data_IF_993925679264
#
_entry.id   IF_993925679264
#
_cell.length_a   1.000
_cell.length_b   1.000
_cell.length_c   1.000
_cell.angle_alpha   90.00
_cell.angle_beta   90.00
_cell.angle_gamma   90.00
#
_symmetry.space_group_name_H-M   'P 1'
#
loop_
_entity.id
_entity.type
_entity.pdbx_description
1 polymer ?
#
# COMPACT_ATOMS: atom_id res chain seq x y z
N UNK A 1 -27.13 -11.79 -0.58
CA UNK A 1 -25.93 -12.08 -0.98
C UNK A 1 -25.07 -11.01 -0.32
N UNK A 2 -23.54 -11.54 0.17
CA UNK A 2 -22.60 -10.52 0.95
C UNK A 2 -22.05 -10.01 -0.24
N UNK A 3 -21.75 -8.80 -0.55
CA UNK A 3 -20.82 -8.01 -0.78
C UNK A 3 -19.76 -7.03 -0.54
N UNK A 4 -18.54 -7.42 -0.81
CA UNK A 4 -17.12 -6.08 -0.64
C UNK A 4 -17.61 -4.97 -1.48
N UNK A 5 -18.31 -3.93 -0.78
CA UNK A 5 -17.64 -2.44 -1.02
C UNK A 5 -16.37 -2.09 -0.67
N UNK A 6 -15.37 -1.15 -1.94
CA UNK A 6 -14.73 -0.46 -1.45
C UNK A 6 -14.64 0.35 -2.16
N UNK A 7 -14.35 1.86 -1.16
CA UNK A 7 -14.54 3.05 -1.79
C UNK A 7 -12.75 3.37 -1.60
N UNK A 8 -12.08 3.88 -2.61
CA UNK A 8 -10.41 4.11 -3.36
C UNK A 8 -10.70 5.83 -3.57
N UNK A 9 -9.47 6.22 -3.09
CA UNK A 9 -9.38 7.76 -3.50
C UNK A 9 -7.89 8.25 -3.19
N UNK A 10 -7.49 8.59 -4.30
CA UNK A 10 -5.82 9.12 -4.13
C UNK A 10 -6.00 10.47 -5.16
N UNK A 11 -5.09 11.27 -4.41
CA UNK A 11 -4.97 12.67 -5.38
C UNK A 11 -3.54 13.27 -4.83
N UNK A 12 -3.59 14.44 -5.55
CA UNK A 12 -2.35 15.07 -5.67
C UNK A 12 -2.02 16.00 -4.51
N UNK A 13 -3.33 16.11 -4.22
CA UNK A 13 -3.10 17.57 -3.04
C UNK A 13 -3.23 18.83 -3.59
N UNK A 14 -3.11 20.05 -2.69
CA UNK A 14 -2.86 21.33 -2.71
C UNK A 14 -1.17 21.88 -2.96
N UNK A 15 -0.39 21.47 -2.70
CA UNK A 15 1.25 21.29 -2.73
C UNK A 15 2.00 20.56 -3.30
N UNK A 16 1.42 19.46 -3.38
CA UNK A 16 2.93 18.68 -4.52
C UNK A 16 2.14 18.98 -5.66
N UNK A 17 3.23 18.48 -7.11
CA UNK A 17 3.74 18.08 -8.19
C UNK A 17 3.04 17.04 -9.31
N UNK A 18 3.62 16.00 -7.98
CA UNK A 18 2.89 14.46 -8.14
C UNK A 18 2.12 14.39 -7.17
N UNK A 19 1.35 13.27 -7.60
CA UNK A 19 1.08 12.11 -6.67
C UNK A 19 2.05 11.12 -6.35
N UNK A 20 2.53 10.89 -5.41
CA UNK A 20 3.41 9.83 -4.86
C UNK A 20 2.98 8.66 -4.47
N UNK A 21 1.18 8.95 -4.06
CA UNK A 21 0.93 7.85 -3.82
C UNK A 21 -0.10 6.68 -4.86
N UNK A 22 -0.19 5.32 -4.54
CA UNK A 22 -1.04 4.60 -4.86
C UNK A 22 -2.07 3.88 -4.31
N UNK A 23 -3.18 3.26 -5.24
CA UNK A 23 -4.28 2.27 -4.60
C UNK A 23 -4.17 1.02 -5.61
N UNK A 24 -4.03 0.43 -4.77
CA UNK A 24 -4.59 -1.40 -5.23
C UNK A 24 -5.67 -1.85 -4.59
N UNK A 25 -6.91 -2.38 -5.82
CA UNK A 25 -7.79 -2.94 -5.19
C UNK A 25 -7.87 -4.30 -6.10
N UNK A 26 -8.05 -5.15 -6.06
CA UNK A 26 -8.40 -5.96 -6.81
C UNK A 26 -7.80 -6.42 -8.03
N UNK A 27 -6.55 -6.21 -8.25
CA UNK A 27 -5.74 -5.82 -9.48
C UNK A 27 -5.93 -4.47 -10.01
N UNK A 28 -7.02 -3.95 -9.98
CA UNK A 28 -6.95 -2.46 -10.42
C UNK A 28 -6.03 -1.27 -9.34
N UNK A 29 -4.77 -0.93 -10.45
CA UNK A 29 -4.06 -0.25 -9.64
C UNK A 29 -4.43 1.14 -10.59
N UNK A 30 -4.45 2.25 -9.69
CA UNK A 30 -4.38 3.67 -9.51
C UNK A 30 -3.36 4.66 -9.09
N UNK A 31 -2.80 5.65 -9.85
CA UNK A 31 -1.89 6.72 -9.70
C UNK A 31 -2.45 8.20 -9.88
N UNK A 32 -3.73 8.43 -9.84
CA UNK A 32 -4.13 9.61 -10.83
C UNK A 32 -3.94 11.05 -10.25
N UNK A 33 -4.18 11.99 -11.01
CA UNK A 33 -3.13 13.61 -10.26
C UNK A 33 -4.49 13.94 -10.04
N UNK A 34 -5.58 13.73 -10.64
CA UNK A 34 -7.16 14.03 -9.93
C UNK A 34 -7.96 13.56 -9.62
N UNK A 35 -7.87 13.61 -7.91
CA UNK A 35 -8.59 12.65 -7.10
C UNK A 35 -10.02 12.66 -7.70
N UNK A 36 -10.64 11.54 -7.08
CA UNK A 36 -11.81 11.10 -7.79
C UNK A 36 -11.95 9.98 -7.05
N UNK A 37 -13.19 9.89 -5.98
CA UNK A 37 -13.60 8.95 -5.55
C UNK A 37 -14.04 7.67 -6.11
N UNK A 38 -13.25 6.61 -6.46
CA UNK A 38 -14.06 5.27 -7.06
C UNK A 38 -14.42 4.05 -5.73
N UNK A 39 -15.62 3.92 -6.76
CA UNK A 39 -16.82 2.96 -5.31
C UNK A 39 -16.48 1.65 -6.82
N UNK A 40 -16.45 0.81 -5.63
CA UNK A 40 -16.26 -0.65 -6.38
C UNK A 40 -17.43 -1.57 -5.71
N UNK A 41 -17.67 -2.55 -5.91
CA UNK A 41 -18.55 -3.74 -5.27
C UNK A 41 -17.79 -5.31 -6.21
N UNK A 42 -17.75 -5.88 -5.43
CA UNK A 42 -17.49 -7.55 -5.37
C UNK A 42 -18.37 -8.56 -4.67
N UNK A 43 -18.17 -9.72 -5.19
CA UNK A 43 -18.72 -10.91 -4.79
C UNK A 43 -17.40 -11.65 -3.76
N UNK A 44 -17.66 -11.58 -2.79
CA UNK A 44 -16.61 -12.08 -1.73
C UNK A 44 -15.93 -13.29 -2.46
N UNK A 45 -14.65 -13.48 -2.71
CA UNK A 45 -13.46 -14.24 -2.87
C UNK A 45 -12.77 -14.32 -2.64
N UNK A 46 -11.82 -15.14 -2.15
CA UNK A 46 -10.37 -15.16 -1.73
C UNK A 46 -9.39 -15.60 -3.08
N UNK A 47 -8.43 -15.28 -3.22
CA UNK A 47 -8.07 -14.18 -2.63
C UNK A 47 -8.57 -12.96 -2.56
N UNK A 48 -8.72 -11.41 -2.25
CA UNK A 48 -8.88 -10.80 -2.52
C UNK A 48 -8.10 -9.55 -1.80
N UNK A 49 -7.09 -8.96 -2.63
CA UNK A 49 -6.48 -7.42 -1.50
C UNK A 49 -6.81 -6.47 -2.44
N UNK A 50 -6.70 -4.96 -1.38
CA UNK A 50 -6.53 -3.84 -1.21
C UNK A 50 -5.09 -3.17 -0.89
N UNK A 51 -4.58 -2.29 -0.99
CA UNK A 51 -3.69 -1.82 -0.74
C UNK A 51 -3.21 -0.40 -1.04
N UNK A 52 -2.71 0.54 -0.14
CA UNK A 52 -2.07 1.48 -0.48
C UNK A 52 -0.50 2.07 -0.21
N UNK A 53 -0.03 2.70 -1.07
CA UNK A 53 1.16 3.09 -0.97
C UNK A 53 1.72 4.64 -0.98
N UNK A 54 2.53 5.01 -0.26
CA UNK A 54 3.08 6.37 -0.01
C UNK A 54 4.27 6.54 -0.28
N UNK A 55 4.62 6.62 -1.14
CA UNK A 55 6.22 6.96 -2.22
C UNK A 55 7.28 8.21 -1.47
N UNK A 56 8.14 7.81 -1.60
CA UNK A 56 8.92 8.83 -0.83
C UNK A 56 10.65 8.76 -1.94
N UNK A 57 11.08 9.64 -1.89
CA UNK A 57 12.82 10.16 -2.54
C UNK A 57 12.72 11.12 -3.73
N UNK A 58 12.01 12.13 -3.38
CA UNK A 58 12.28 13.44 -3.53
C UNK A 58 12.18 13.60 -5.33
N UNK A 59 11.87 14.46 -6.28
CA UNK A 59 11.94 14.71 -7.31
C UNK A 59 10.67 13.96 -8.55
N UNK A 60 11.65 12.50 -8.49
CA UNK A 60 10.89 11.85 -8.92
C UNK A 60 10.78 9.85 -8.99
N UNK A 61 11.00 10.00 -7.69
CA UNK A 61 11.16 8.77 -7.34
C UNK A 61 9.99 7.99 -6.28
N UNK A 62 9.18 8.85 -5.52
CA UNK A 62 8.34 8.54 -4.77
C UNK A 62 6.81 7.86 -5.36
N UNK A 63 6.51 8.45 -6.68
CA UNK A 63 5.77 7.80 -7.78
C UNK A 63 6.11 6.69 -8.24
N UNK A 64 7.62 6.67 -8.47
CA UNK A 64 8.02 4.98 -9.22
C UNK A 64 8.02 4.23 -8.15
N UNK A 65 8.12 4.51 -6.83
CA UNK A 65 8.21 3.80 -5.61
C UNK A 65 6.95 2.81 -5.13
N UNK A 66 5.98 3.53 -5.07
CA UNK A 66 4.63 3.30 -4.65
C UNK A 66 4.15 2.05 -5.86
N UNK A 67 3.98 2.49 -7.42
CA UNK A 67 3.77 1.98 -8.44
C UNK A 67 4.14 1.13 -8.50
N UNK A 68 5.56 0.83 -8.54
CA UNK A 68 6.28 -0.21 -8.23
C UNK A 68 6.10 -1.54 -7.46
N UNK A 69 5.78 -1.46 -6.28
CA UNK A 69 5.34 -1.89 -5.44
C UNK A 69 3.71 -2.23 -5.03
N UNK A 70 3.32 -1.45 -5.42
CA UNK A 70 1.88 -2.26 -5.37
C UNK A 70 1.52 -2.91 -7.12
N UNK A 71 2.35 -3.02 -7.75
CA UNK A 71 2.44 -4.13 -9.11
C UNK A 71 2.77 -5.06 -8.61
N UNK A 72 3.98 -5.14 -7.99
CA UNK A 72 4.31 -7.00 -7.75
C UNK A 72 2.99 -6.83 -6.79
N UNK A 73 2.72 -6.66 -5.56
CA UNK A 73 1.58 -6.93 -4.82
C UNK A 73 0.80 -7.31 -6.03
N UNK A 74 0.04 -6.81 -6.59
CA UNK A 74 -1.15 -7.43 -7.91
C UNK A 74 -1.11 -8.47 -8.33
N UNK A 75 0.69 -8.60 -9.06
CA UNK A 75 0.65 -9.78 -9.68
C UNK A 75 0.76 -10.98 -9.26
N UNK A 76 1.38 -10.45 -7.44
CA UNK A 76 1.35 -12.12 -6.58
C UNK A 76 0.78 -12.23 -5.10
N UNK A 77 -0.30 -11.34 -5.41
CA UNK A 77 -1.78 -11.73 -4.61
C UNK A 77 -2.60 -12.59 -4.99
N UNK A 78 -2.51 -12.90 -6.57
CA UNK A 78 -3.55 -13.85 -6.89
C UNK A 78 -3.47 -15.29 -6.89
N UNK A 79 -2.26 -15.22 -6.16
CA UNK A 79 -1.86 -16.49 -5.49
C UNK A 79 -1.64 -16.88 -3.93
N UNK A 80 -2.20 -15.76 -3.65
CA UNK A 80 -1.69 -15.91 -1.95
C UNK A 80 -2.72 -16.78 -1.54
N UNK A 81 -2.58 -17.40 -0.38
CA UNK A 81 -3.34 -18.25 0.23
C UNK A 81 -2.98 -18.42 2.02
N UNK A 82 -1.96 -17.96 2.40
CA UNK A 82 -1.17 -17.98 3.69
C UNK A 82 -0.72 -16.74 4.17
N UNK A 83 -0.36 -16.21 5.15
CA UNK A 83 -0.05 -14.85 5.62
C UNK A 83 1.64 -14.96 5.16
N UNK A 84 1.99 -16.19 4.95
CA UNK A 84 3.63 -16.67 4.79
C UNK A 84 3.67 -15.80 3.46
N UNK A 85 3.16 -16.35 2.53
CA UNK A 85 2.89 -15.60 1.04
C UNK A 85 3.14 -14.34 1.16
N UNK A 86 2.33 -13.51 1.90
CA UNK A 86 2.07 -11.95 2.13
C UNK A 86 3.29 -11.30 2.38
N UNK A 87 4.28 -12.41 3.63
CA UNK A 87 5.27 -11.52 3.47
C UNK A 87 6.73 -12.09 2.62
N UNK A 88 6.72 -12.95 2.59
CA UNK A 88 7.13 -13.55 1.49
C UNK A 88 7.76 -12.17 -0.27
N UNK A 89 6.17 -12.20 -0.41
CA UNK A 89 5.91 -10.96 -1.82
C UNK A 89 6.09 -9.52 -0.89
N UNK A 90 6.32 -9.20 0.49
CA UNK A 90 6.82 -7.70 1.24
C UNK A 90 8.28 -7.68 1.00
N UNK A 91 8.76 -9.02 1.03
CA UNK A 91 10.42 -9.14 1.05
C UNK A 91 10.87 -8.48 -0.12
N UNK A 92 10.13 -9.32 -1.55
CA UNK A 92 10.43 -9.26 -2.94
C UNK A 92 9.74 -7.80 -3.23
N UNK A 93 8.94 -7.40 -2.79
CA UNK A 93 8.56 -5.85 -3.03
C UNK A 93 9.76 -4.64 -2.51
N UNK A 94 10.08 -4.73 -1.58
CA UNK A 94 11.68 -4.22 -1.21
C UNK A 94 12.83 -4.40 -2.24
N UNK A 95 13.01 -5.75 -2.65
CA UNK A 95 13.80 -5.98 -3.32
C UNK A 95 13.71 -5.00 -4.87
N UNK A 96 12.46 -5.15 -5.14
CA UNK A 96 12.26 -4.59 -6.54
C UNK A 96 12.04 -2.85 -6.78
N UNK A 97 11.76 -2.81 -5.93
CA UNK A 97 11.85 -0.95 -5.13
C UNK A 97 13.25 -0.45 -5.77
N UNK A 98 14.05 -1.13 -4.68
CA UNK A 98 15.45 -0.75 -4.28
C UNK A 98 15.94 -0.82 -6.00
N UNK A 99 16.05 -2.06 -6.33
CA UNK A 99 16.65 -2.43 -7.71
C UNK A 99 16.27 -1.61 -9.00
N UNK A 100 14.77 -1.42 -9.03
CA UNK A 100 14.54 -0.02 -9.46
C UNK A 100 15.19 1.60 -9.27
N UNK A 101 15.40 1.70 -7.79
CA UNK A 101 15.83 2.76 -7.74
C UNK A 101 17.60 2.64 -7.91
N UNK A 102 17.87 1.43 -8.05
CA UNK A 102 19.52 1.63 -8.56
C UNK A 102 19.93 2.07 -9.99
N UNK A 103 18.74 1.46 -10.63
CA UNK A 103 19.12 1.00 -12.23
C UNK A 103 18.56 2.44 -12.49
N UNK A 104 17.48 3.24 -12.05
CA UNK A 104 17.43 4.54 -12.19
C UNK A 104 18.22 6.02 -12.16
N UNK A 105 18.97 5.56 -10.85
CA UNK A 105 20.06 6.75 -10.23
C UNK A 105 19.23 7.46 -9.28
N UNK A 106 18.14 6.62 -8.50
CA UNK A 106 17.25 7.60 -7.63
C UNK A 106 17.43 7.04 -6.20
N UNK A 107 18.70 7.61 -5.60
CA UNK A 107 18.81 7.20 -4.18
C UNK A 107 17.95 7.70 -3.79
N UNK A 108 17.81 6.78 -2.53
CA UNK A 108 16.72 7.37 -1.54
C UNK A 108 14.92 6.99 -1.89
N UNK A 109 14.97 5.84 -2.82
CA UNK A 109 13.79 5.72 -3.79
C UNK A 109 13.22 4.72 -2.53
N UNK A 110 11.71 4.42 -1.93
CA UNK A 110 11.38 4.49 -1.06
C UNK A 110 10.09 4.10 -1.26
N UNK A 111 9.09 3.26 -0.11
CA UNK A 111 7.40 3.90 -0.50
C UNK A 111 7.44 3.05 1.15
N UNK A 112 5.84 3.22 1.55
CA UNK A 112 5.26 2.41 2.69
C UNK A 112 4.17 1.63 1.41
N UNK A 113 3.75 0.58 2.63
CA UNK A 113 2.76 -0.32 2.24
C UNK A 113 1.48 -0.30 3.13
N UNK A 114 0.29 -0.51 2.90
CA UNK A 114 -0.53 -0.59 3.95
C UNK A 114 -1.97 -1.05 3.35
N UNK A 115 -2.11 -2.72 3.61
CA UNK A 115 -3.27 -2.95 3.02
C UNK A 115 -3.85 -4.32 3.75
N UNK A 116 -5.03 -4.73 2.91
CA UNK A 116 -5.33 -6.17 4.07
C UNK A 116 -5.55 -7.07 2.63
N UNK A 117 -5.55 -8.41 2.98
CA UNK A 117 -6.07 -9.48 1.86
C UNK A 117 -7.32 -10.16 2.34
N UNK A 118 -8.10 -10.88 1.91
CA UNK A 118 -9.33 -11.68 2.69
C UNK A 118 -8.56 -13.14 2.04
N UNK A 119 -8.15 -13.86 2.29
CA UNK A 119 -8.10 -15.42 2.50
C UNK A 119 -8.98 -16.01 2.85
N UNK A 120 -9.33 -17.03 2.38
CA UNK A 120 -9.77 -18.45 2.67
C UNK A 120 -10.26 -18.66 4.46
N UNK A 121 -9.37 -18.78 5.20
CA UNK A 121 -8.89 -18.80 6.70
C UNK A 121 -9.50 -17.78 7.38
N UNK A 122 -9.83 -16.22 6.59
CA UNK A 122 -9.78 -15.02 6.94
C UNK A 122 -9.13 -13.70 6.62
N UNK A 123 -9.15 -12.27 7.34
CA UNK A 123 -8.80 -11.27 7.00
C UNK A 123 -7.32 -11.17 7.38
N UNK A 124 -6.13 -11.08 6.82
CA UNK A 124 -4.99 -10.33 6.99
C UNK A 124 -4.64 -9.30 6.90
N UNK A 125 -4.01 -8.57 7.46
CA UNK A 125 -3.19 -7.18 7.35
C UNK A 125 -2.28 -7.02 7.24
N UNK A 126 -1.70 -6.29 6.22
CA UNK A 126 0.15 -5.89 6.23
C UNK A 126 -0.18 -4.71 6.16
N UNK A 127 1.70 -4.61 6.68
CA UNK A 127 1.87 -2.85 6.95
C UNK A 127 3.38 -2.74 7.27
N UNK A 128 3.60 -1.86 6.28
CA UNK A 128 5.19 -1.73 6.01
C UNK A 128 5.41 -0.15 5.94
N UNK A 129 6.25 0.03 6.73
CA UNK A 129 6.16 1.72 7.35
C UNK A 129 5.33 2.36 8.20
N UNK A 130 5.12 3.50 8.12
CA UNK A 130 3.67 4.16 8.98
C UNK A 130 2.42 4.90 8.34
N UNK A 131 2.38 4.23 7.09
CA UNK A 131 0.97 4.21 6.67
C UNK A 131 -0.33 3.54 7.43
N UNK A 132 -1.04 4.37 8.34
CA UNK A 132 -1.59 3.15 9.66
C UNK A 132 -3.01 2.66 8.32
N UNK A 133 -3.59 1.37 9.07
CA UNK A 133 -4.43 1.00 8.68
C UNK A 133 -5.71 0.71 9.84
N UNK A 134 -7.04 1.22 9.81
CA UNK A 134 -7.67 1.37 10.86
C UNK A 134 -8.77 0.52 10.70
N UNK A 135 -9.68 -0.17 12.09
CA UNK A 135 -10.58 -1.00 11.73
C UNK A 135 -12.10 0.00 12.10
N UNK A 136 -13.37 -0.02 11.93
CA UNK A 136 -14.36 0.68 12.55
C UNK A 136 -15.55 -0.52 12.69
N UNK A 137 -15.41 -0.97 14.11
CA UNK A 137 -16.85 -2.13 14.48
C UNK A 137 -17.05 -1.47 15.58
N UNK A 138 -18.47 -1.46 15.93
CA UNK A 138 -19.47 -0.75 16.20
C UNK A 138 -19.48 0.71 16.52
N UNK A 139 -18.78 1.17 15.27
CA UNK A 139 -18.97 2.63 15.38
C UNK A 139 -17.32 3.25 16.15
N UNK A 140 -16.76 2.01 16.76
CA UNK A 140 -15.28 2.64 17.42
C UNK A 140 -14.02 2.48 16.29
N UNK A 141 -13.38 3.30 15.95
CA UNK A 141 -12.48 3.74 15.11
C UNK A 141 -11.04 3.22 15.93
N UNK A 142 -10.84 1.78 15.26
CA UNK A 142 -9.29 1.50 16.34
C UNK A 142 -8.06 1.33 15.28
N UNK A 143 -6.83 2.11 15.06
CA UNK A 143 -5.69 1.31 14.81
C UNK A 143 -5.40 -0.40 14.57
N UNK A 144 -5.39 -0.64 13.93
CA UNK A 144 -4.94 -2.21 13.59
C UNK A 144 -3.84 -2.31 13.10
N UNK A 145 -2.91 -1.72 12.61
CA UNK A 145 -1.67 -2.07 12.32
C UNK A 145 -0.24 -1.35 13.22
N UNK A 146 0.35 -1.79 13.31
CA UNK A 146 1.90 -1.33 14.02
C UNK A 146 3.00 -0.63 12.97
N UNK A 147 2.89 1.12 13.41
CA UNK A 147 3.74 1.93 12.19
C UNK A 147 5.32 1.28 12.50
N UNK A 148 5.69 1.30 11.66
CA UNK A 148 7.23 0.78 11.49
C UNK A 148 8.20 2.02 11.27
N UNK A 149 8.01 3.20 12.35
CA UNK A 149 9.17 4.88 12.09
C UNK A 149 10.36 4.14 12.74
N UNK A 150 11.23 5.03 12.40
CA UNK A 150 12.36 4.86 13.07
C UNK A 150 12.20 6.33 13.77
N UNK A 151 12.85 6.35 14.53
CA UNK A 151 12.61 7.30 15.67
C UNK A 151 14.08 7.84 15.73
N UNK A 152 14.76 9.34 15.63
CA UNK A 152 15.59 9.70 16.30
C UNK A 152 16.43 10.16 17.64
N UNK A 153 17.33 10.10 18.07
CA UNK A 153 17.70 10.21 19.54
C UNK A 153 16.62 11.41 20.57
N UNK A 154 15.56 12.30 19.76
CA UNK A 154 14.56 13.08 20.57
C UNK A 154 13.49 12.25 20.36
N UNK A 155 12.99 11.17 19.86
CA UNK A 155 12.11 10.47 19.92
C UNK A 155 10.97 10.90 18.62
N UNK A 156 11.17 11.62 17.67
CA UNK A 156 10.87 12.18 16.75
C UNK A 156 10.50 11.14 15.54
N UNK A 157 9.97 10.98 14.53
CA UNK A 157 9.71 10.12 13.80
C UNK A 157 10.90 10.42 12.74
N UNK A 158 11.28 9.80 12.05
CA UNK A 158 12.15 10.48 11.13
C UNK A 158 12.24 9.83 9.64
N UNK A 159 11.86 10.46 8.78
CA UNK A 159 11.97 9.67 7.49
C UNK A 159 13.04 9.27 6.70
N UNK A 160 12.79 8.12 6.76
CA UNK A 160 14.09 7.05 6.37
C UNK A 160 14.45 7.58 4.62
#
# INVERSE_FOLDING_TARGET
>A
MSVINVRAFTDLGLVRKRNEDAILVAGWLSQTREGSLVTMDFAPAAPFTCAVADGMGGHAGGDLASRVALTVISERSVDWSTPANIADTLVETSEQVRAVGVDADLQGLGTTVAGLCLLDEGLVIFNVGDSPVFSITDGVLAQISIDDSVFDTNGRPTNI
#
